data_IF_169400966892
#
_entry.id   IF_169400966892
#
_cell.length_a   1.000
_cell.length_b   1.000
_cell.length_c   1.000
_cell.angle_alpha   90.00
_cell.angle_beta   90.00
_cell.angle_gamma   90.00
#
_symmetry.space_group_name_H-M   'P 1'
#
loop_
_entity.id
_entity.type
_entity.pdbx_description
1 polymer ?
#
# COMPACT_ATOMS: atom_id res chain seq x y z
N UNK A 1 -18.10 -37.42 41.40
CA UNK A 1 -18.99 -37.35 39.97
C UNK A 1 -18.56 -35.57 39.36
N UNK A 2 -17.76 -35.45 38.80
CA UNK A 2 -16.86 -34.06 39.00
C UNK A 2 -17.77 -33.19 37.77
N UNK A 3 -18.69 -31.91 38.33
CA UNK A 3 -19.56 -31.13 37.34
C UNK A 3 -17.93 -30.31 36.67
N UNK A 4 -18.18 -30.28 35.36
CA UNK A 4 -17.52 -29.14 34.12
C UNK A 4 -17.68 -28.46 34.30
N UNK A 5 -16.81 -27.37 34.60
CA UNK A 5 -17.39 -25.65 34.23
C UNK A 5 -16.68 -25.54 32.96
N UNK A 6 -17.66 -24.53 31.77
CA UNK A 6 -17.36 -24.26 30.97
C UNK A 6 -16.43 -22.98 30.68
N UNK A 7 -15.65 -22.93 30.45
CA UNK A 7 -14.56 -21.32 30.53
C UNK A 7 -15.38 -20.72 29.63
N UNK A 8 -15.64 -19.33 29.50
CA UNK A 8 -16.53 -18.54 28.82
C UNK A 8 -15.52 -18.14 27.60
N UNK A 9 -15.40 -18.27 26.47
CA UNK A 9 -15.25 -17.79 25.22
C UNK A 9 -15.15 -15.98 25.52
N UNK A 10 -13.74 -16.09 25.59
CA UNK A 10 -13.19 -14.39 25.18
C UNK A 10 -14.05 -13.61 23.89
N UNK A 11 -14.86 -13.59 23.61
CA UNK A 11 -15.11 -12.19 22.87
C UNK A 11 -14.25 -11.41 23.04
N UNK A 12 -13.53 -10.40 21.50
CA UNK A 12 -12.88 -9.18 22.02
C UNK A 12 -14.23 -8.07 22.71
N UNK A 13 -14.16 -7.04 22.92
CA UNK A 13 -14.85 -6.14 23.69
C UNK A 13 -15.58 -5.88 22.46
N UNK A 14 -16.91 -5.06 22.21
CA UNK A 14 -17.69 -4.76 21.12
C UNK A 14 -16.97 -3.70 21.55
N UNK A 15 -16.09 -3.49 20.04
CA UNK A 15 -15.60 -1.65 19.84
C UNK A 15 -16.78 -0.94 19.55
N UNK A 16 -16.12 0.34 20.79
CA UNK A 16 -17.11 1.70 19.94
C UNK A 16 -17.40 2.37 19.10
N UNK A 17 -18.75 2.47 17.98
CA UNK A 17 -18.83 3.19 17.54
C UNK A 17 -17.66 4.28 16.95
N UNK A 18 -16.90 5.01 18.01
CA UNK A 18 -15.90 5.89 17.89
C UNK A 18 -14.57 5.63 17.39
N UNK A 19 -14.22 4.76 17.42
CA UNK A 19 -13.36 3.93 17.09
C UNK A 19 -12.77 4.13 15.39
N UNK A 20 -14.27 3.80 15.00
CA UNK A 20 -14.15 3.64 12.96
C UNK A 20 -14.49 5.31 12.55
N UNK A 21 -14.38 6.27 13.83
CA UNK A 21 -14.13 7.67 13.33
C UNK A 21 -12.91 8.47 12.79
N UNK A 22 -12.47 8.02 11.52
CA UNK A 22 -11.07 8.56 11.06
C UNK A 22 -10.95 10.28 10.78
N UNK A 23 -9.97 10.72 10.70
CA UNK A 23 -9.87 11.86 9.52
C UNK A 23 -10.32 11.58 8.39
N UNK A 24 -9.56 10.32 7.73
CA UNK A 24 -10.05 9.73 6.72
C UNK A 24 -11.48 9.41 6.04
N UNK A 25 -11.61 9.20 7.23
CA UNK A 25 -13.45 9.11 6.56
C UNK A 25 -14.20 10.51 7.14
N UNK A 26 -13.86 11.63 7.74
CA UNK A 26 -14.43 12.62 7.55
C UNK A 26 -13.76 13.80 6.16
N UNK A 27 -12.92 13.56 6.23
CA UNK A 27 -12.04 13.96 4.77
C UNK A 27 -12.90 13.24 3.48
N UNK A 28 -12.84 11.92 3.56
CA UNK A 28 -13.71 11.27 2.24
C UNK A 28 -14.99 11.52 2.45
N UNK A 29 -15.66 11.68 3.45
CA UNK A 29 -16.96 12.53 3.60
C UNK A 29 -17.19 13.40 3.25
N UNK A 30 -16.83 14.47 3.29
CA UNK A 30 -16.39 15.78 2.95
C UNK A 30 -16.53 16.06 1.40
N UNK A 31 -15.46 15.85 0.88
CA UNK A 31 -15.28 15.34 -0.42
C UNK A 31 -16.23 14.94 -1.25
N UNK A 32 -17.15 14.31 -0.35
CA UNK A 32 -18.08 13.47 -1.74
C UNK A 32 -19.02 13.90 -1.11
N UNK A 33 -19.85 15.06 -0.35
CA UNK A 33 -20.48 15.80 -0.23
C UNK A 33 -19.91 17.61 -0.41
N UNK A 34 -19.52 18.36 0.94
CA UNK A 34 -19.86 19.38 0.51
C UNK A 34 -18.84 20.24 -0.31
N UNK A 35 -17.41 19.31 -0.58
CA UNK A 35 -16.50 19.56 -1.65
C UNK A 35 -16.77 19.11 -2.91
N UNK A 36 -18.06 18.19 -3.20
CA UNK A 36 -17.83 18.05 -4.84
C UNK A 36 -18.71 19.09 -5.58
N UNK A 37 -18.05 19.23 -6.45
CA UNK A 37 -18.62 20.16 -7.62
C UNK A 37 -20.07 20.10 -7.57
N UNK A 38 -20.20 18.81 -7.99
CA UNK A 38 -22.07 18.57 -7.93
C UNK A 38 -22.79 18.63 -7.25
N UNK A 39 -22.58 18.82 -5.73
CA UNK A 39 -23.46 18.74 -4.55
C UNK A 39 -23.56 20.21 -4.75
N UNK A 40 -22.02 21.14 -5.00
CA UNK A 40 -22.79 22.59 -4.59
C UNK A 40 -23.13 23.22 -5.65
N UNK A 41 -23.31 22.98 -6.93
CA UNK A 41 -24.06 22.82 -8.30
C UNK A 41 -25.98 22.80 -7.66
N UNK A 42 -25.54 21.80 -6.98
CA UNK A 42 -27.35 21.33 -5.97
C UNK A 42 -27.87 22.37 -5.44
N UNK A 43 -26.94 22.94 -4.24
CA UNK A 43 -27.65 24.46 -3.71
C UNK A 43 -27.80 25.78 -4.76
N UNK A 44 -27.19 25.62 -5.57
CA UNK A 44 -27.06 26.94 -6.03
C UNK A 44 -28.56 26.88 -7.34
N UNK A 45 -29.14 25.25 -7.99
CA UNK A 45 -30.21 25.11 -8.54
C UNK A 45 -31.42 24.95 -7.21
N UNK A 46 -30.95 24.52 -6.21
CA UNK A 46 -32.37 24.76 -5.21
C UNK A 46 -32.62 26.00 -4.55
N UNK A 47 -31.67 27.06 -4.86
CA UNK A 47 -31.82 28.34 -4.70
C UNK A 47 -32.47 28.78 -5.38
N UNK A 48 -31.70 28.56 -7.05
CA UNK A 48 -32.61 29.02 -8.14
C UNK A 48 -34.40 28.85 -8.07
N UNK A 49 -34.50 27.24 -7.35
CA UNK A 49 -35.83 26.98 -7.71
C UNK A 49 -37.03 27.82 -6.78
N UNK A 50 -36.17 28.06 -5.42
CA UNK A 50 -36.58 29.46 -4.72
C UNK A 50 -37.32 30.45 -5.61
N UNK A 51 -36.82 30.87 -6.46
CA UNK A 51 -36.91 32.24 -7.48
C UNK A 51 -35.89 33.41 -6.11
N UNK A 52 -34.79 33.17 -5.84
CA UNK A 52 -34.26 33.41 -5.11
C UNK A 52 -33.71 34.58 -6.02
N UNK A 53 -33.02 36.29 -5.89
CA UNK A 53 -32.95 36.94 -6.80
C UNK A 53 -31.43 36.86 -7.07
N UNK A 54 -31.06 36.67 -7.72
CA UNK A 54 -29.48 36.95 -8.15
C UNK A 54 -28.40 37.57 -7.35
N UNK A 55 -29.44 39.03 -7.10
CA UNK A 55 -28.42 39.45 -6.08
C UNK A 55 -28.36 39.64 -4.43
N UNK A 56 -28.34 38.56 -4.55
CA UNK A 56 -28.96 37.92 -2.79
C UNK A 56 -28.02 37.21 -2.42
N UNK A 57 -27.38 37.68 -1.28
CA UNK A 57 -25.93 37.62 -1.17
C UNK A 57 -25.91 35.75 -0.37
N UNK A 58 -26.72 35.04 -0.59
CA UNK A 58 -27.28 33.56 -0.45
C UNK A 58 -26.74 32.75 -2.01
N UNK A 59 -27.27 33.58 -2.93
CA UNK A 59 -26.69 33.18 -3.90
C UNK A 59 -25.92 33.57 -4.82
N UNK A 60 -25.22 34.43 -4.20
CA UNK A 60 -23.58 34.75 -5.06
C UNK A 60 -22.82 33.95 -4.06
N UNK A 61 -23.15 33.98 -3.17
CA UNK A 61 -21.96 32.90 -1.86
C UNK A 61 -22.06 31.48 -2.72
N UNK A 62 -23.29 30.92 -2.62
CA UNK A 62 -23.14 29.60 -3.55
C UNK A 62 -22.68 29.42 -4.73
N UNK A 63 -23.09 30.44 -5.61
CA UNK A 63 -22.51 30.41 -7.29
C UNK A 63 -20.86 30.65 -7.19
N UNK A 64 -20.40 31.66 -6.39
CA UNK A 64 -18.99 31.53 -5.84
C UNK A 64 -18.41 30.36 -5.56
N UNK A 65 -18.93 29.75 -5.04
CA UNK A 65 -18.20 28.48 -3.89
C UNK A 65 -18.40 27.46 -4.84
N UNK A 66 -19.86 26.92 -6.03
CA UNK A 66 -19.45 26.15 -6.89
C UNK A 66 -18.76 26.10 -8.12
N UNK A 67 -18.38 27.56 -8.53
CA UNK A 67 -17.57 27.47 -9.42
C UNK A 67 -16.14 27.69 -8.80
N UNK A 68 -15.91 28.19 -7.97
CA UNK A 68 -14.76 27.70 -7.36
C UNK A 68 -14.15 26.07 -7.24
N UNK A 69 -15.00 25.51 -6.82
CA UNK A 69 -14.98 23.98 -6.87
C UNK A 69 -14.66 23.55 -8.24
N UNK A 70 -15.81 23.88 -9.03
CA UNK A 70 -15.77 23.17 -10.34
C UNK A 70 -14.29 23.54 -11.22
N UNK A 71 -13.97 25.08 -10.54
CA UNK A 71 -12.34 25.39 -11.64
C UNK A 71 -11.35 24.77 -10.73
N UNK A 72 -11.30 23.89 -9.46
CA UNK A 72 -10.43 23.52 -8.61
C UNK A 72 -10.03 22.08 -9.14
N UNK A 73 -11.70 21.35 -9.50
CA UNK A 73 -11.57 19.95 -9.63
C UNK A 73 -10.77 19.99 -11.34
N UNK A 74 -11.25 21.17 -12.45
CA UNK A 74 -10.82 21.12 -13.30
C UNK A 74 -9.30 21.26 -13.37
N UNK A 75 -8.67 21.91 -12.94
CA UNK A 75 -7.61 22.45 -12.79
C UNK A 75 -6.77 21.23 -12.21
N UNK A 76 -7.73 20.51 -11.10
CA UNK A 76 -6.85 18.92 -10.69
C UNK A 76 -7.05 18.04 -12.10
N UNK A 77 -7.76 17.77 -13.05
CA UNK A 77 -8.07 16.75 -13.67
C UNK A 77 -7.16 17.52 -14.58
N UNK A 78 -6.59 18.81 -15.38
CA UNK A 78 -5.85 19.01 -15.75
C UNK A 78 -4.34 18.69 -15.86
N UNK A 79 -3.94 18.79 -14.41
CA UNK A 79 -3.03 19.00 -13.79
C UNK A 79 -2.52 17.38 -13.81
N UNK A 80 -3.21 16.57 -13.68
CA UNK A 80 -3.04 14.91 -13.83
C UNK A 80 -3.03 14.62 -15.11
N UNK A 81 -3.77 15.09 -16.16
CA UNK A 81 -3.57 15.00 -17.85
C UNK A 81 -2.35 15.09 -18.03
N UNK A 82 -1.82 17.08 -17.93
CA UNK A 82 -0.36 17.46 -18.21
C UNK A 82 0.86 16.52 -17.54
N UNK A 83 0.42 15.79 -16.39
CA UNK A 83 1.87 15.44 -15.41
C UNK A 83 2.21 13.68 -15.87
N UNK A 84 0.78 13.08 -16.17
CA UNK A 84 1.36 11.57 -16.32
C UNK A 84 0.63 11.29 -18.54
N UNK A 85 0.49 12.08 -18.84
CA UNK A 85 -0.38 11.96 -19.88
C UNK A 85 -1.60 11.46 -20.07
N UNK A 86 -2.55 11.42 -21.68
CA UNK A 86 -3.87 10.37 -21.57
C UNK A 86 -3.36 9.27 -21.12
N UNK A 87 -4.48 8.72 -20.67
CA UNK A 87 -4.59 7.00 -20.26
C UNK A 87 -4.54 6.48 -21.78
N UNK A 88 -3.91 5.44 -21.13
CA UNK A 88 -3.63 4.12 -22.71
C UNK A 88 -5.11 3.59 -22.60
N UNK A 89 -5.37 3.04 -24.39
CA UNK A 89 -6.32 1.77 -23.62
C UNK A 89 -6.16 0.38 -22.93
N UNK A 90 -7.06 -0.02 -22.45
CA UNK A 90 -6.82 -1.21 -21.95
C UNK A 90 -8.31 -2.12 -22.15
N UNK A 91 -7.91 -3.44 -22.72
CA UNK A 91 -8.76 -4.41 -22.47
C UNK A 91 -8.38 -5.46 -21.89
N UNK A 92 -9.19 -5.63 -20.85
CA UNK A 92 -8.96 -7.12 -19.89
C UNK A 92 -8.78 -8.16 -20.29
N UNK A 93 -8.98 -8.25 -21.41
CA UNK A 93 -9.08 -9.93 -22.09
C UNK A 93 -7.66 -10.00 -23.02
N UNK A 94 -6.84 -9.09 -23.34
CA UNK A 94 -5.28 -8.90 -23.96
C UNK A 94 -4.33 -8.56 -22.74
N UNK A 95 -4.74 -8.12 -21.83
CA UNK A 95 -3.89 -8.07 -20.48
C UNK A 95 -3.25 -9.50 -19.99
N UNK A 96 -1.78 -9.48 -19.42
CA UNK A 96 -1.49 -10.25 -18.57
C UNK A 96 -0.71 -9.77 -17.52
N UNK A 97 -1.08 -10.28 -16.07
CA UNK A 97 -0.91 -9.38 -15.19
C UNK A 97 0.08 -9.76 -14.39
N UNK A 98 0.95 -9.47 -13.99
CA UNK A 98 2.31 -10.78 -13.09
C UNK A 98 2.12 -9.48 -11.66
N UNK A 99 1.63 -10.34 -10.98
CA UNK A 99 1.62 -9.75 -9.32
C UNK A 99 3.04 -10.60 -8.53
N UNK A 100 4.32 -9.93 -7.82
CA UNK A 100 5.05 -10.21 -7.07
C UNK A 100 4.69 -10.06 -5.55
N UNK A 101 4.91 -10.59 -4.65
CA UNK A 101 4.27 -11.07 -3.35
C UNK A 101 2.83 -11.81 -3.39
N UNK A 102 2.42 -12.00 -4.50
CA UNK A 102 0.43 -12.34 -4.40
C UNK A 102 0.88 -13.67 -3.61
N UNK A 103 1.41 -14.37 -2.68
CA UNK A 103 0.85 -15.07 -1.83
C UNK A 103 0.21 -15.06 -0.52
N UNK A 104 0.46 -13.85 -0.23
CA UNK A 104 -0.34 -12.70 0.87
C UNK A 104 -0.86 -11.62 0.74
N UNK A 105 -1.89 -10.93 1.98
CA UNK A 105 -2.14 -9.47 1.48
C UNK A 105 -2.91 -8.87 0.45
N UNK A 106 -2.24 -7.40 0.03
CA UNK A 106 -2.47 -6.79 -0.93
C UNK A 106 -2.40 -7.56 -2.38
N UNK A 107 -1.02 -8.38 -2.64
CA UNK A 107 -0.99 -9.20 -3.69
C UNK A 107 -1.92 -10.20 -4.33
N UNK A 108 -1.84 -11.27 -3.11
CA UNK A 108 -3.15 -11.90 -3.40
C UNK A 108 -4.60 -11.26 -3.66
N UNK A 109 -4.80 -10.45 -3.24
CA UNK A 109 -6.37 -9.60 -2.95
C UNK A 109 -5.94 -9.47 -4.56
N UNK A 110 -5.44 -8.31 -4.60
CA UNK A 110 -5.42 -8.02 -5.85
C UNK A 110 -5.64 -9.31 -7.74
N UNK A 111 -4.50 -10.36 -7.37
CA UNK A 111 -4.84 -10.94 -7.87
C UNK A 111 -5.85 -12.33 -8.04
N UNK A 112 -6.62 -12.43 -6.62
CA UNK A 112 -8.13 -13.14 -6.92
C UNK A 112 -9.01 -12.19 -7.51
N UNK A 113 -8.72 -10.81 -7.33
CA UNK A 113 -10.13 -10.27 -8.45
C UNK A 113 -9.63 -9.69 -9.66
N UNK A 114 -8.43 -9.64 -10.33
CA UNK A 114 -8.53 -10.06 -11.68
C UNK A 114 -8.70 -11.66 -12.13
N UNK A 115 -8.22 -12.64 -11.34
CA UNK A 115 -8.62 -13.92 -11.60
C UNK A 115 -10.00 -13.67 -11.96
N UNK A 116 -10.60 -13.77 -10.86
CA UNK A 116 -11.85 -13.46 -11.01
C UNK A 116 -13.08 -12.97 -11.93
N UNK A 117 -12.23 -12.21 -12.48
CA UNK A 117 -12.74 -11.13 -13.71
C UNK A 117 -11.62 -11.99 -15.13
N UNK A 118 -11.59 -13.51 -15.48
CA UNK A 118 -11.21 -14.02 -16.74
C UNK A 118 -9.89 -13.20 -17.01
N UNK A 119 -8.91 -12.66 -16.67
CA UNK A 119 -7.79 -11.73 -16.94
C UNK A 119 -6.73 -12.84 -16.47
N UNK A 120 -5.41 -12.95 -17.25
CA UNK A 120 -4.86 -13.90 -17.22
C UNK A 120 -3.64 -13.88 -15.85
N UNK A 121 -3.48 -14.21 -15.11
CA UNK A 121 -2.63 -13.79 -13.81
C UNK A 121 -1.56 -14.70 -13.80
N UNK A 122 -0.18 -14.07 -13.62
CA UNK A 122 0.80 -14.65 -13.10
C UNK A 122 1.29 -14.27 -11.39
N UNK A 123 0.80 -14.85 -10.37
CA UNK A 123 0.99 -14.67 -9.07
C UNK A 123 3.31 -15.05 -9.00
N UNK A 124 3.74 -14.06 -8.63
CA UNK A 124 5.17 -14.82 -8.28
C UNK A 124 4.98 -14.89 -6.88
N UNK A 125 5.89 -15.36 -6.09
CA UNK A 125 5.96 -15.78 -4.56
C UNK A 125 7.22 -17.00 -4.08
N UNK A 126 8.18 -16.54 -3.27
CA UNK A 126 9.04 -17.35 -2.95
C UNK A 126 8.69 -18.66 -2.08
N UNK A 127 7.32 -18.57 -1.19
CA UNK A 127 6.82 -19.53 -1.16
C UNK A 127 6.41 -20.81 -2.28
N UNK A 128 6.22 -22.03 -1.50
CA UNK A 128 5.49 -23.33 -2.14
C UNK A 128 4.31 -22.58 -2.22
N UNK A 129 3.78 -23.50 -3.29
CA UNK A 129 2.01 -22.84 -3.76
C UNK A 129 1.57 -23.66 -2.37
N UNK A 130 1.84 -25.11 -1.93
CA UNK A 130 1.27 -26.03 -0.99
C UNK A 130 1.52 -25.75 0.36
N UNK A 131 2.08 -23.91 0.42
CA UNK A 131 2.67 -23.79 1.82
C UNK A 131 1.58 -22.29 1.74
N UNK A 132 0.68 -22.26 0.79
CA UNK A 132 -0.16 -21.44 1.32
C UNK A 132 -1.38 -21.51 1.63
N UNK A 133 -2.14 -21.47 2.39
CA UNK A 133 -3.23 -21.04 3.11
C UNK A 133 -4.40 -20.81 2.37
N UNK A 134 -4.94 -21.60 1.85
CA UNK A 134 -6.36 -21.34 1.08
C UNK A 134 -5.88 -20.65 -0.34
N UNK A 135 -5.17 -21.13 -1.17
CA UNK A 135 -4.57 -21.43 -2.28
C UNK A 135 -5.74 -22.21 -3.58
N UNK A 136 -6.10 -23.36 -3.06
CA UNK A 136 -7.14 -24.25 -3.05
C UNK A 136 -8.35 -23.58 -3.96
N UNK A 137 -8.90 -22.60 -3.01
CA UNK A 137 -9.89 -21.64 -3.62
C UNK A 137 -9.83 -20.64 -4.67
N UNK A 138 -8.67 -20.06 -4.98
CA UNK A 138 -8.28 -19.05 -6.03
C UNK A 138 -8.03 -19.94 -7.37
N UNK A 139 -9.09 -19.18 -8.17
CA UNK A 139 -9.43 -19.75 -9.61
C UNK A 139 -8.50 -18.31 -10.39
N UNK A 140 -8.24 -19.29 -11.62
CA UNK A 140 -7.91 -18.05 -12.85
C UNK A 140 -6.73 -17.43 -12.59
N UNK A 141 -5.54 -18.17 -11.81
CA UNK A 141 -4.58 -17.46 -11.49
C UNK A 141 -3.20 -18.79 -11.82
N UNK A 142 -2.41 -18.37 -12.21
CA UNK A 142 -0.97 -19.68 -12.32
C UNK A 142 -0.14 -18.80 -11.50
N UNK A 143 0.51 -20.12 -10.79
CA UNK A 143 1.60 -19.80 -10.07
C UNK A 143 2.84 -20.25 -10.23
N UNK A 144 3.68 -18.93 -10.40
CA UNK A 144 4.96 -19.30 -10.04
C UNK A 144 5.75 -18.41 -8.83
N UNK A 145 6.57 -20.20 -8.35
CA UNK A 145 7.67 -19.98 -7.10
C UNK A 145 8.33 -19.46 -7.66
N UNK A 146 8.87 -18.01 -7.43
CA UNK A 146 9.99 -17.25 -7.83
C UNK A 146 11.02 -16.40 -6.43
N UNK A 147 11.98 -16.21 -6.03
CA UNK A 147 12.99 -15.54 -5.30
C UNK A 147 13.30 -14.42 -6.41
N UNK A 148 12.10 -13.43 -6.37
CA UNK A 148 12.19 -12.06 -6.98
C UNK A 148 13.99 -11.02 -6.73
N UNK A 149 14.21 -11.98 -5.49
CA UNK A 149 15.54 -10.76 -5.12
C UNK A 149 16.50 -11.60 -6.23
N UNK A 150 16.55 -12.76 -6.70
CA UNK A 150 17.34 -13.49 -7.18
C UNK A 150 16.96 -13.19 -9.03
N UNK A 151 18.02 -12.39 -9.48
CA UNK A 151 18.01 -12.09 -11.05
C UNK A 151 17.38 -12.93 -12.05
N UNK A 152 18.39 -14.42 -12.20
CA UNK A 152 17.88 -15.33 -12.74
C UNK A 152 17.05 -16.14 -12.40
N UNK A 153 16.72 -16.21 -11.44
CA UNK A 153 15.01 -16.77 -11.39
C UNK A 153 13.98 -15.57 -11.94
N UNK A 154 14.24 -14.58 -11.81
CA UNK A 154 13.10 -13.73 -12.47
C UNK A 154 13.04 -14.02 -14.18
N UNK A 155 14.06 -14.03 -14.63
CA UNK A 155 14.32 -14.03 -16.10
C UNK A 155 13.73 -15.50 -16.80
N UNK A 156 14.13 -16.38 -15.84
CA UNK A 156 13.46 -17.79 -16.36
C UNK A 156 12.19 -17.76 -16.05
N UNK A 157 11.44 -17.19 -14.60
CA UNK A 157 9.90 -17.23 -14.49
C UNK A 157 9.42 -16.59 -15.40
N UNK A 158 9.87 -15.23 -16.07
CA UNK A 158 9.17 -14.35 -17.16
C UNK A 158 9.38 -14.99 -18.58
N UNK A 159 10.18 -16.29 -18.36
CA UNK A 159 10.25 -16.73 -19.99
C UNK A 159 9.11 -17.69 -19.98
N UNK A 160 8.96 -18.28 -19.17
CA UNK A 160 7.19 -19.33 -18.59
C UNK A 160 6.22 -18.86 -18.58
N UNK A 161 6.08 -17.21 -18.29
CA UNK A 161 5.09 -16.85 -17.89
C UNK A 161 4.88 -16.24 -19.61
N UNK A 162 5.76 -15.60 -20.31
CA UNK A 162 5.32 -15.12 -21.54
C UNK A 162 5.19 -16.42 -22.65
N UNK A 163 5.72 -17.55 -22.72
CA UNK A 163 5.15 -19.07 -22.99
C UNK A 163 3.78 -19.07 -22.91
N UNK A 164 3.35 -19.22 -21.60
CA UNK A 164 2.64 -19.96 -21.14
C UNK A 164 1.31 -18.94 -21.26
N UNK A 165 1.23 -17.58 -20.64
CA UNK A 165 0.27 -16.69 -20.77
C UNK A 165 0.62 -15.45 -21.89
N UNK A 166 1.65 -15.43 -22.31
CA UNK A 166 1.97 -14.02 -23.02
C UNK A 166 2.81 -12.88 -23.03
N UNK A 167 2.72 -12.07 -23.30
CA UNK A 167 3.69 -10.65 -23.16
C UNK A 167 3.00 -10.10 -21.67
N UNK A 168 3.44 -10.26 -20.92
CA UNK A 168 3.38 -9.14 -19.36
C UNK A 168 2.99 -7.56 -19.42
N UNK A 169 1.81 -7.01 -19.51
CA UNK A 169 1.30 -5.74 -19.82
C UNK A 169 1.30 -5.09 -18.70
N UNK A 170 0.87 -5.83 -17.76
CA UNK A 170 0.91 -5.07 -16.46
C UNK A 170 1.79 -5.81 -15.51
N UNK A 171 2.78 -5.41 -14.42
CA UNK A 171 3.72 -5.71 -13.46
C UNK A 171 3.12 -4.45 -12.53
N UNK A 172 2.55 -5.66 -11.09
CA UNK A 172 2.41 -4.93 -9.72
C UNK A 172 3.85 -5.42 -8.98
N UNK A 173 4.35 -4.65 -8.47
CA UNK A 173 5.81 -4.85 -7.85
C UNK A 173 4.88 -4.46 -6.40
N UNK A 174 4.60 -5.63 -5.42
CA UNK A 174 3.26 -5.51 -4.36
C UNK A 174 4.35 -6.46 -2.77
N UNK A 175 5.50 -7.47 -3.46
CA UNK A 175 6.30 -8.08 -2.50
C UNK A 175 7.10 -7.07 -1.58
N UNK A 176 7.36 -7.83 -0.09
CA UNK A 176 8.42 -7.15 1.09
C UNK A 176 8.77 -8.13 2.22
N UNK A 177 9.88 -7.67 1.83
CA UNK A 177 10.92 -8.21 3.35
C UNK A 177 9.74 -8.02 4.53
N UNK A 178 9.66 -9.59 5.81
CA UNK A 178 9.29 -8.80 6.88
C UNK A 178 9.99 -7.95 7.67
N UNK A 179 9.04 -6.90 8.18
CA UNK A 179 9.40 -5.43 9.32
C UNK A 179 10.82 -6.07 9.98
N UNK A 180 11.73 -5.53 10.44
CA UNK A 180 12.41 -6.17 11.54
C UNK A 180 11.98 -5.36 12.97
N UNK A 181 11.55 -4.29 12.45
CA UNK A 181 11.08 -3.05 14.16
C UNK A 181 12.42 -2.90 14.87
N UNK A 182 13.47 -3.05 14.78
CA UNK A 182 14.56 -3.05 15.73
C UNK A 182 15.45 -1.41 15.48
N UNK A 183 16.49 -1.14 16.17
CA UNK A 183 17.00 0.23 16.37
C UNK A 183 17.92 0.03 15.61
N UNK A 184 18.69 0.43 15.00
CA UNK A 184 19.86 0.99 13.54
C UNK A 184 20.69 -0.11 14.41
N UNK A 185 21.21 0.29 16.04
CA UNK A 185 22.45 -0.15 16.68
C UNK A 185 22.21 -1.62 16.84
N UNK A 186 20.94 -2.44 16.94
CA UNK A 186 20.61 -3.67 16.90
C UNK A 186 20.15 -4.18 15.55
N UNK A 187 20.07 -3.85 14.94
CA UNK A 187 19.90 -4.40 12.98
C UNK A 187 21.27 -4.64 12.47
N UNK A 188 21.05 -6.20 12.23
CA UNK A 188 21.63 -6.69 11.74
C UNK A 188 22.49 -6.49 9.93
N UNK A 189 23.10 -6.40 9.45
CA UNK A 189 23.70 -6.01 8.49
C UNK A 189 22.81 -7.30 7.12
N UNK A 190 22.93 -8.15 7.51
CA UNK A 190 22.21 -9.68 6.54
C UNK A 190 20.88 -9.38 6.71
N UNK A 191 19.92 -8.77 7.60
CA UNK A 191 18.81 -8.38 7.99
C UNK A 191 18.34 -7.47 7.35
N UNK A 192 18.83 -5.84 7.20
CA UNK A 192 19.23 -4.93 6.48
C UNK A 192 19.70 -5.18 4.75
N UNK A 193 20.35 -5.88 4.76
CA UNK A 193 20.60 -6.23 3.19
C UNK A 193 19.28 -7.09 2.48
N UNK A 194 18.95 -7.73 3.68
CA UNK A 194 17.45 -8.86 2.85
C UNK A 194 16.33 -7.77 2.43
N UNK A 195 15.80 -6.90 3.60
CA UNK A 195 14.98 -5.69 3.17
C UNK A 195 15.86 -5.14 2.09
N UNK A 196 16.93 -4.68 1.96
CA UNK A 196 16.88 -3.88 0.40
C UNK A 196 16.72 -4.56 -0.85
N UNK A 197 17.57 -6.13 -0.52
CA UNK A 197 17.42 -7.12 -2.00
C UNK A 197 15.96 -7.04 -2.04
N UNK A 198 14.63 -7.27 -1.30
CA UNK A 198 13.83 -7.60 -1.18
C UNK A 198 12.80 -6.98 -1.63
N UNK A 199 12.73 -5.37 -1.04
CA UNK A 199 12.23 -4.35 -1.37
C UNK A 199 12.27 -3.19 -2.14
N UNK A 200 13.43 -3.56 -2.88
CA UNK A 200 14.02 -2.76 -3.58
C UNK A 200 14.70 -2.97 -5.22
N UNK A 201 15.69 -3.85 -4.76
CA UNK A 201 16.43 -4.67 -5.77
C UNK A 201 15.76 -5.21 -7.01
N UNK A 202 14.61 -6.60 -6.33
CA UNK A 202 13.94 -6.99 -6.35
C UNK A 202 13.01 -6.77 -7.65
N UNK A 203 12.54 -5.30 -7.28
CA UNK A 203 11.85 -4.05 -8.23
C UNK A 203 12.41 -3.59 -9.87
N UNK A 204 13.72 -3.16 -9.07
CA UNK A 204 14.59 -2.97 -10.34
C UNK A 204 14.90 -4.58 -11.24
N UNK A 205 14.94 -5.49 -10.47
CA UNK A 205 14.85 -6.78 -11.37
C UNK A 205 13.73 -6.87 -11.86
N UNK A 206 12.41 -6.99 -11.55
CA UNK A 206 11.27 -7.01 -12.32
C UNK A 206 11.24 -6.21 -13.47
N UNK A 207 11.47 -4.95 -13.06
CA UNK A 207 11.40 -3.61 -14.07
C UNK A 207 12.23 -3.70 -15.04
N UNK A 208 13.42 -4.20 -15.07
CA UNK A 208 14.05 -4.61 -16.19
C UNK A 208 14.25 -5.89 -17.20
N UNK A 209 13.15 -7.15 -16.00
CA UNK A 209 12.88 -8.03 -17.39
C UNK A 209 11.45 -8.08 -18.01
N UNK A 210 10.62 -7.36 -17.34
CA UNK A 210 9.20 -6.96 -17.90
C UNK A 210 8.88 -5.89 -18.71
N UNK A 211 9.82 -4.89 -18.66
CA UNK A 211 9.88 -3.46 -19.00
C UNK A 211 9.75 -3.49 -20.61
N UNK A 212 10.84 -4.24 -20.93
CA UNK A 212 11.03 -4.51 -22.63
C UNK A 212 10.10 -5.36 -23.54
N UNK A 213 8.89 -6.21 -22.45
CA UNK A 213 8.07 -6.83 -23.60
C UNK A 213 7.14 -5.86 -23.16
N UNK A 214 6.91 -5.54 -22.10
CA UNK A 214 5.66 -4.03 -22.44
C UNK A 214 5.70 -3.11 -23.50
N UNK A 215 7.10 -2.94 -23.94
CA UNK A 215 7.53 -1.74 -25.26
C UNK A 215 7.57 -2.28 -26.12
N UNK A 216 7.56 -3.22 -26.17
CA UNK A 216 7.30 -4.16 -27.75
C UNK A 216 6.09 -4.39 -28.10
N UNK A 217 5.37 -4.49 -27.64
CA UNK A 217 3.56 -4.65 -27.66
C UNK A 217 3.15 -3.27 -28.01
N UNK A 218 1.86 -3.36 -28.79
CA UNK A 218 1.15 -2.29 -29.34
C UNK A 218 -0.22 -2.06 -28.01
N UNK A 219 0.16 -2.49 -26.83
CA UNK A 219 -1.05 -2.01 -25.87
C UNK A 219 -0.06 -1.54 -25.12
N UNK A 220 1.29 -1.67 -24.87
CA UNK A 220 1.90 -1.26 -23.58
C UNK A 220 1.75 -1.93 -22.59
N UNK A 221 1.64 -1.13 -21.46
CA UNK A 221 1.78 -1.38 -20.09
C UNK A 221 1.12 -0.82 -18.84
N UNK A 222 1.67 -1.26 -17.72
CA UNK A 222 1.52 -0.82 -16.54
C UNK A 222 2.26 -1.29 -15.51
N UNK A 223 3.19 -0.58 -14.89
CA UNK A 223 3.81 -0.55 -13.48
C UNK A 223 3.67 -0.27 -12.36
N UNK A 224 3.17 -0.90 -11.30
CA UNK A 224 2.39 -0.73 -9.92
C UNK A 224 3.45 -0.67 -8.96
N UNK A 225 4.37 -0.08 -8.34
CA UNK A 225 4.96 -0.32 -7.38
C UNK A 225 4.38 0.37 -6.27
N UNK A 226 4.28 -0.94 -4.96
CA UNK A 226 3.98 -0.47 -3.70
C UNK A 226 4.80 -0.21 -3.15
N UNK A 227 4.87 1.50 -2.90
CA UNK A 227 5.67 2.12 -1.56
C UNK A 227 4.83 2.27 -0.10
N UNK A 228 5.50 2.82 0.64
CA UNK A 228 4.97 3.80 2.02
C UNK A 228 5.17 4.61 2.43
N UNK A 229 4.36 5.38 3.50
CA UNK A 229 4.82 6.69 3.44
C UNK A 229 5.78 6.84 4.81
N UNK A 230 6.28 5.77 5.00
CA UNK A 230 7.28 5.64 5.65
C UNK A 230 8.54 5.53 4.86
N UNK A 231 8.60 5.79 3.47
CA UNK A 231 9.60 6.19 3.00
C UNK A 231 9.87 7.63 3.49
N UNK A 232 8.97 8.26 3.53
CA UNK A 232 9.19 9.87 3.42
C UNK A 232 8.94 10.11 4.83
N UNK A 233 8.50 9.43 5.75
CA UNK A 233 8.22 10.27 7.55
C UNK A 233 9.57 9.21 8.16
N UNK A 234 10.49 8.10 7.67
CA UNK A 234 11.25 7.79 8.21
C UNK A 234 11.14 7.11 10.12
N UNK A 235 10.22 6.50 10.59
CA UNK A 235 10.22 6.14 11.70
C UNK A 235 11.18 5.65 12.38
N UNK A 236 11.66 5.76 13.92
CA UNK A 236 12.47 5.10 14.46
C UNK A 236 12.23 3.83 14.56
N UNK A 237 13.78 2.88 14.30
CA UNK A 237 13.45 1.11 14.30
C UNK A 237 12.95 0.58 12.54
N UNK A 238 12.87 1.22 11.64
CA UNK A 238 12.46 1.25 10.09
C UNK A 238 13.80 1.76 9.15
N UNK A 239 15.02 1.46 9.40
CA UNK A 239 15.92 2.34 8.94
C UNK A 239 16.05 1.40 7.71
N UNK A 240 16.40 0.17 7.35
CA UNK A 240 16.02 -0.93 6.82
C UNK A 240 14.53 -0.38 5.45
N UNK A 241 13.64 -0.42 6.43
CA UNK A 241 12.34 -0.11 5.36
C UNK A 241 12.37 0.98 4.80
N UNK A 242 12.09 2.01 5.52
CA UNK A 242 12.08 3.28 5.45
C UNK A 242 13.17 3.39 4.14
N UNK A 243 14.51 2.96 4.18
CA UNK A 243 15.90 3.10 3.03
C UNK A 243 15.16 3.01 2.28
N UNK A 244 14.98 1.26 2.13
CA UNK A 244 14.01 0.65 0.73
C UNK A 244 12.58 1.47 0.28
N UNK A 245 11.93 1.54 0.68
CA UNK A 245 11.07 2.46 0.35
C UNK A 245 10.82 4.17 -0.23
N UNK A 246 11.61 4.36 0.52
CA UNK A 246 12.29 6.14 -0.14
C UNK A 246 13.11 5.67 -1.56
N UNK A 247 14.14 4.65 -1.68
CA UNK A 247 15.02 4.50 -2.82
C UNK A 247 14.32 3.48 -4.14
N UNK A 248 12.69 2.62 -3.51
CA UNK A 248 11.60 2.34 -4.26
C UNK A 248 11.04 3.61 -4.87
N UNK A 249 10.70 4.80 -4.32
CA UNK A 249 9.83 5.63 -4.78
C UNK A 249 10.76 6.64 -5.33
N UNK A 250 12.18 6.41 -5.24
CA UNK A 250 13.28 7.27 -5.87
C UNK A 250 13.20 6.59 -7.43
N UNK A 251 13.20 5.45 -7.61
CA UNK A 251 13.48 4.46 -8.73
C UNK A 251 12.14 4.90 -9.64
N UNK A 252 10.70 4.78 -8.95
CA UNK A 252 9.73 5.11 -9.86
C UNK A 252 9.89 6.18 -11.16
N UNK A 253 10.46 7.13 -9.92
CA UNK A 253 10.26 8.69 -10.34
C UNK A 253 10.95 8.56 -11.27
N UNK A 254 12.48 8.23 -11.51
CA UNK A 254 13.25 8.06 -12.23
C UNK A 254 12.74 7.35 -13.80
N UNK A 255 12.39 6.33 -13.53
CA UNK A 255 11.84 5.47 -14.58
C UNK A 255 10.86 6.23 -15.19
N UNK A 256 10.06 6.69 -14.30
CA UNK A 256 8.90 7.73 -14.98
C UNK A 256 9.58 8.73 -16.06
N UNK A 257 10.44 9.29 -15.23
CA UNK A 257 11.06 10.75 -16.04
C UNK A 257 11.95 10.04 -17.53
N UNK A 258 12.54 9.01 -17.58
CA UNK A 258 13.19 8.28 -18.35
C UNK A 258 12.14 8.11 -19.62
N UNK A 259 10.94 6.99 -19.21
CA UNK A 259 10.26 6.74 -20.06
C UNK A 259 9.30 8.46 -20.68
N UNK A 260 9.58 9.33 -20.49
CA UNK A 260 8.84 10.52 -20.44
C UNK A 260 10.09 11.38 -21.89
N UNK A 261 11.29 10.96 -21.73
CA UNK A 261 12.47 11.08 -22.31
C UNK A 261 12.41 10.59 -23.54
N UNK A 262 12.07 9.41 -23.47
CA UNK A 262 12.12 8.32 -24.48
C UNK A 262 10.57 8.48 -25.42
N UNK A 263 9.49 9.05 -25.21
CA UNK A 263 8.32 9.31 -25.40
C UNK A 263 7.50 7.77 -25.21
N UNK A 264 7.93 7.21 -24.65
CA UNK A 264 7.49 5.86 -24.40
C UNK A 264 6.04 5.87 -23.06
N UNK A 265 5.78 6.94 -22.39
CA UNK A 265 5.30 7.38 -21.43
C UNK A 265 3.63 7.21 -21.49
N UNK A 266 3.38 7.97 -22.85
CA UNK A 266 2.15 7.33 -23.35
C UNK A 266 1.83 5.82 -23.46
N UNK A 267 2.55 5.00 -23.75
CA UNK A 267 2.47 3.49 -24.18
C UNK A 267 2.95 2.66 -22.61
N UNK A 268 3.69 2.84 -21.76
CA UNK A 268 3.93 2.55 -20.21
C UNK A 268 3.90 3.52 -19.32
N UNK A 269 2.35 3.24 -18.49
CA UNK A 269 2.10 3.76 -17.49
C UNK A 269 2.46 3.26 -16.41
N UNK A 270 2.93 4.39 -15.16
CA UNK A 270 3.85 4.31 -14.14
C UNK A 270 2.82 4.52 -12.73
N UNK A 271 2.27 3.53 -11.76
CA UNK A 271 1.55 3.73 -11.07
C UNK A 271 2.10 3.90 -9.61
N UNK A 272 2.35 4.61 -8.77
CA UNK A 272 2.98 4.74 -7.57
C UNK A 272 2.36 4.59 -6.35
N UNK A 273 2.35 3.50 -5.59
CA UNK A 273 1.34 3.34 -4.35
C UNK A 273 1.89 3.64 -3.23
N UNK A 274 1.32 5.37 -2.57
CA UNK A 274 2.37 4.95 -1.25
C UNK A 274 0.82 4.95 -0.04
N UNK A 275 1.34 3.89 0.88
CA UNK A 275 0.16 3.49 1.53
C UNK A 275 0.72 3.85 2.88
N UNK A 276 -0.56 4.15 4.13
CA UNK A 276 0.20 4.08 5.58
C UNK A 276 -0.08 2.66 5.90
N UNK A 277 -0.11 1.69 7.07
CA UNK A 277 -0.39 0.77 7.65
C UNK A 277 -1.70 0.48 7.35
N UNK A 278 -0.93 -0.87 6.61
CA UNK A 278 -2.55 -1.91 6.21
C UNK A 278 -2.69 -3.41 7.04
N UNK A 279 -3.93 -3.59 7.34
CA UNK A 279 -4.33 -4.74 7.92
C UNK A 279 -3.98 -6.41 7.49
N UNK A 280 -2.43 -6.27 7.23
CA UNK A 280 -1.39 -7.27 6.74
C UNK A 280 -1.12 -8.47 7.29
N UNK A 281 -0.75 -9.23 7.01
CA UNK A 281 0.53 -10.24 7.55
C UNK A 281 1.69 -9.50 8.05
N UNK A 282 1.96 -8.71 7.09
CA UNK A 282 3.33 -7.91 6.59
C UNK A 282 3.49 -6.86 8.21
N UNK A 283 2.69 -6.37 8.51
CA UNK A 283 2.73 -4.97 9.77
C UNK A 283 1.88 -5.88 10.81
N UNK A 284 1.65 -7.22 10.91
CA UNK A 284 0.99 -7.33 12.21
C UNK A 284 2.36 -7.18 13.44
N UNK A 285 2.94 -6.90 13.45
CA UNK A 285 4.51 -6.51 14.41
C UNK A 285 4.51 -4.82 14.67
N UNK A 286 3.86 -3.90 14.36
CA UNK A 286 3.51 -2.91 14.42
C UNK A 286 2.71 -2.40 14.80
N UNK A 287 2.28 -1.74 16.35
CA UNK A 287 1.45 -0.83 16.67
C UNK A 287 0.95 0.02 16.17
N UNK A 288 -0.12 0.24 15.73
CA UNK A 288 -0.87 1.79 15.61
C UNK A 288 -0.82 2.96 16.41
N UNK A 289 0.00 4.02 16.19
CA UNK A 289 -0.08 5.03 17.53
C UNK A 289 -0.90 5.91 17.77
N UNK A 290 -1.98 6.24 16.77
CA UNK A 290 -3.23 7.13 16.64
C UNK A 290 -3.97 6.44 15.71
N UNK A 291 -5.05 6.30 15.80
CA UNK A 291 -5.79 5.87 14.88
C UNK A 291 -6.75 6.97 14.03
N UNK A 292 -7.38 7.58 14.71
CA UNK A 292 -7.84 9.04 14.14
C UNK A 292 -6.75 9.47 13.04
N UNK A 293 -5.52 10.16 12.95
CA UNK A 293 -4.52 10.89 12.16
C UNK A 293 -4.01 9.62 11.45
N UNK A 294 -3.46 8.05 11.88
CA UNK A 294 -3.17 7.51 10.70
C UNK A 294 -3.58 5.88 11.27
N UNK A 295 -4.91 6.18 10.57
CA UNK A 295 -5.76 4.80 10.41
C UNK A 295 -5.28 3.44 9.82
N UNK A 296 -5.21 2.45 9.62
CA UNK A 296 -5.40 1.26 9.51
C UNK A 296 -5.99 0.83 8.37
N UNK A 297 -5.13 0.94 7.11
CA UNK A 297 -6.02 0.81 6.10
C UNK A 297 -6.78 -0.60 5.44
N UNK A 298 -7.62 -0.99 5.43
CA UNK A 298 -8.21 -2.56 4.92
C UNK A 298 -7.69 -2.35 3.26
N UNK A 299 -6.88 -3.79 3.03
CA UNK A 299 -6.50 -3.88 1.54
C UNK A 299 -7.23 -3.73 0.40
N UNK A 300 -8.56 -4.19 0.99
CA UNK A 300 -9.38 -3.81 -0.25
C UNK A 300 -9.69 -2.77 -0.90
N UNK A 301 -9.92 -1.59 0.15
CA UNK A 301 -9.56 -0.28 -0.19
C UNK A 301 -8.41 0.05 -1.21
N UNK A 302 -7.19 -0.22 -0.78
CA UNK A 302 -6.08 -0.45 -1.73
C UNK A 302 -6.06 -0.92 -2.95
N UNK A 303 -6.65 -2.50 -3.32
CA UNK A 303 -6.64 -3.13 -4.07
C UNK A 303 -7.78 -2.67 -5.01
N UNK A 304 -8.88 -2.01 -4.25
CA UNK A 304 -9.48 -1.05 -5.80
C UNK A 304 -9.46 -0.01 -6.12
N UNK A 305 -8.21 0.73 -5.51
CA UNK A 305 -7.91 1.98 -6.34
C UNK A 305 -6.53 1.69 -7.15
N UNK A 306 -5.72 0.81 -6.68
CA UNK A 306 -4.88 0.11 -7.88
C UNK A 306 -5.61 -0.36 -8.92
N UNK A 307 -6.98 -1.35 -8.52
CA UNK A 307 -7.11 -1.93 -9.76
C UNK A 307 -7.63 -0.56 -11.02
N UNK A 308 -8.77 0.22 -10.41
CA UNK A 308 -9.46 1.19 -10.90
C UNK A 308 -8.51 2.20 -11.35
N UNK A 309 -7.24 2.39 -11.26
CA UNK A 309 -6.47 2.91 -11.71
C UNK A 309 -5.61 2.26 -13.28
N UNK A 310 -5.27 1.11 -12.72
CA UNK A 310 -4.93 0.51 -14.22
C UNK A 310 -6.07 0.33 -15.18
N UNK A 311 -7.35 -0.55 -14.49
CA UNK A 311 -8.57 -0.32 -15.46
C UNK A 311 -8.74 0.86 -16.35
N UNK A 312 -8.75 2.24 -15.66
CA UNK A 312 -8.98 3.53 -16.41
C UNK A 312 -7.28 3.73 -17.42
N UNK A 313 -6.25 2.95 -17.50
CA UNK A 313 -4.94 3.34 -18.08
C UNK A 313 -4.16 4.28 -17.47
N UNK A 314 -4.41 4.58 -16.34
CA UNK A 314 -4.09 6.12 -15.94
C UNK A 314 -2.06 6.05 -14.95
N UNK A 315 -1.51 6.20 -15.64
CA UNK A 315 -0.42 6.71 -14.70
C UNK A 315 -1.02 7.94 -13.14
N UNK A 316 0.12 7.66 -12.16
CA UNK A 316 -0.07 8.69 -11.35
C UNK A 316 0.62 8.27 -9.93
N UNK A 317 0.18 8.80 -9.36
CA UNK A 317 0.51 8.85 -7.07
C UNK A 317 -0.88 8.64 -6.45
N UNK A 318 -1.01 7.37 -6.12
CA UNK A 318 -2.48 7.10 -4.94
C UNK A 318 -1.31 7.19 -3.60
N UNK A 319 -2.25 7.76 -2.83
CA UNK A 319 -1.47 8.03 -1.47
C UNK A 319 -2.80 7.38 -1.08
N UNK A 320 -2.03 6.53 0.19
CA UNK A 320 -3.43 6.54 1.50
C UNK A 320 -3.00 6.32 2.83
N UNK A 321 -3.40 6.73 3.63
CA UNK A 321 -5.15 7.15 3.84
C UNK A 321 -5.13 8.74 3.32
N UNK A 322 -5.64 9.52 3.41
CA UNK A 322 -6.10 11.24 3.06
C UNK A 322 -4.60 11.98 3.88
N UNK A 323 -4.12 11.73 5.09
CA UNK A 323 -3.06 12.69 5.68
C UNK A 323 -1.66 11.97 4.88
N UNK A 324 -1.61 11.19 3.81
CA UNK A 324 -0.51 11.04 3.25
C UNK A 324 -0.16 12.02 2.01
N UNK A 325 -1.29 12.72 1.61
CA UNK A 325 -1.76 13.53 0.33
C UNK A 325 -0.54 14.59 1.00
N UNK A 326 -0.30 15.01 2.58
CA UNK A 326 0.04 16.17 3.17
C UNK A 326 1.29 16.14 3.58
N UNK A 327 1.83 14.99 3.28
CA UNK A 327 3.25 14.05 3.98
C UNK A 327 4.38 15.31 3.37
N UNK A 328 3.80 15.62 2.29
CA UNK A 328 4.26 17.08 1.37
C UNK A 328 4.70 17.86 1.95
N UNK A 329 3.65 18.65 2.22
CA UNK A 329 3.27 19.50 3.24
C UNK A 329 4.84 19.82 4.62
N UNK A 330 4.37 18.65 5.36
CA UNK A 330 5.51 18.37 6.06
C UNK A 330 6.98 18.30 6.20
N UNK A 331 7.57 17.90 5.23
CA UNK A 331 8.84 18.38 5.03
C UNK A 331 8.83 19.88 4.75
N UNK A 332 8.14 20.80 4.25
CA UNK A 332 8.44 22.02 4.17
C UNK A 332 8.01 22.89 5.42
N UNK A 333 7.78 22.28 6.67
CA UNK A 333 7.53 22.94 8.02
C UNK A 333 8.96 23.08 8.25
N UNK A 334 9.18 23.87 9.54
CA UNK A 334 10.53 24.01 10.42
C UNK A 334 10.90 22.83 11.31
N UNK A 335 11.91 22.41 11.89
CA UNK A 335 12.70 21.39 11.86
C UNK A 335 12.00 21.35 13.54
N UNK A 336 11.48 22.43 14.20
CA UNK A 336 11.10 22.48 15.40
C UNK A 336 9.93 21.87 15.59
N UNK A 337 8.80 22.31 14.49
CA UNK A 337 7.63 22.27 14.21
C UNK A 337 7.67 20.49 13.92
N UNK A 338 8.77 19.70 13.16
CA UNK A 338 8.27 18.26 12.25
C UNK A 338 8.54 17.94 13.85
N UNK A 339 9.47 18.30 14.97
CA UNK A 339 9.56 17.23 16.20
C UNK A 339 8.55 17.18 16.89
N UNK A 340 8.10 18.24 16.99
CA UNK A 340 6.86 18.84 17.83
C UNK A 340 5.53 17.46 16.77
N UNK A 341 5.02 17.70 15.81
CA UNK A 341 3.99 16.82 15.02
C UNK A 341 4.66 15.16 15.24
N UNK A 342 5.78 14.72 15.07
CA UNK A 342 6.53 13.09 15.51
C UNK A 342 6.11 13.12 16.78
N UNK A 343 6.10 13.77 17.61
CA UNK A 343 6.36 13.61 19.39
C UNK A 343 4.41 13.44 19.53
N UNK A 344 3.57 14.35 18.78
CA UNK A 344 2.46 14.17 19.19
C UNK A 344 1.39 12.93 18.38
N UNK A 345 2.06 12.47 17.05
CA UNK A 345 1.55 11.08 16.58
C UNK A 345 2.13 9.86 16.82
N UNK A 346 3.27 9.91 17.88
CA UNK A 346 3.58 8.66 18.35
C UNK A 346 4.61 7.98 17.61
N UNK A 347 4.83 8.20 16.32
CA UNK A 347 5.17 7.25 15.06
C UNK A 347 6.87 6.37 15.70
N UNK A 348 7.43 7.14 16.11
CA UNK A 348 8.90 7.00 16.68
C UNK A 348 8.58 5.87 17.72
N UNK A 349 7.47 5.99 18.34
CA UNK A 349 7.78 4.67 19.44
C UNK A 349 7.03 3.20 18.78
N UNK A 350 5.81 3.44 17.85
CA UNK A 350 5.42 2.39 16.95
C UNK A 350 5.68 1.35 17.03
N UNK A 351 6.82 1.14 16.27
CA UNK A 351 8.06 0.28 15.35
C UNK A 351 8.56 0.19 16.90
N UNK A 352 8.73 0.26 17.90
CA UNK A 352 9.78 -0.07 18.55
C UNK A 352 9.02 -0.78 20.06
N UNK A 353 7.84 -0.14 20.11
CA UNK A 353 6.81 -0.77 21.43
C UNK A 353 6.51 -2.50 20.96
N UNK A 354 6.32 -2.29 19.60
CA UNK A 354 5.88 -3.77 18.99
C UNK A 354 7.26 -4.74 19.48
N UNK A 355 8.39 -4.31 18.74
CA UNK A 355 9.49 -5.44 19.55
C UNK A 355 9.79 -5.68 20.66
N UNK A 356 9.80 -4.80 21.82
CA UNK A 356 9.92 -4.82 23.36
C UNK A 356 8.87 -5.62 23.87
N UNK A 357 8.14 -6.09 23.30
CA UNK A 357 6.42 -7.32 23.56
C UNK A 357 6.49 -8.67 22.82
N UNK A 358 7.18 -8.44 21.63
CA UNK A 358 7.60 -9.67 21.27
C UNK A 358 8.31 -10.54 22.01
N UNK A 359 9.59 -9.51 22.49
CA UNK A 359 10.49 -9.81 23.16
C UNK A 359 10.39 -10.03 24.36
N UNK A 360 9.31 -9.60 24.76
CA UNK A 360 8.60 -10.46 26.50
C UNK A 360 7.78 -11.82 26.17
N UNK A 361 7.37 -11.84 24.68
CA UNK A 361 6.68 -13.36 24.61
C UNK A 361 7.08 -13.97 24.18
N UNK A 362 8.76 -13.99 23.98
CA UNK A 362 9.99 -15.02 23.68
C UNK A 362 10.20 -15.48 25.14
N UNK A 363 10.36 -14.66 25.79
CA UNK A 363 11.01 -14.59 27.31
C UNK A 363 10.31 -15.40 28.37
N UNK A 364 9.12 -15.06 28.06
CA UNK A 364 7.82 -15.91 28.80
C UNK A 364 7.94 -17.58 28.26
N UNK A 365 8.11 -17.53 26.99
CA UNK A 365 7.53 -19.30 26.97
C UNK A 365 8.90 -19.76 27.37
N UNK A 366 10.13 -19.02 27.27
CA UNK A 366 11.15 -19.88 28.05
C UNK A 366 10.77 -19.89 29.46
N UNK A 367 10.56 -18.79 30.04
CA UNK A 367 10.78 -19.18 31.85
C UNK A 367 9.19 -20.11 31.91
N UNK A 368 8.70 -20.97 30.81
CA UNK A 368 7.82 -21.76 31.26
C UNK A 368 7.80 -22.83 31.22
N UNK A 369 9.39 -23.61 30.74
CA UNK A 369 9.86 -24.67 30.32
C UNK A 369 10.75 -25.20 31.54
N UNK A 370 11.17 -24.31 31.98
CA UNK A 370 12.52 -24.27 33.43
C UNK A 370 11.04 -24.90 34.66
N UNK A 371 10.99 -26.52 34.66
CA UNK A 371 10.19 -26.90 36.40
C UNK A 371 11.07 -26.71 37.10
N UNK A 372 10.34 -26.61 38.15
CA UNK A 372 10.80 -26.14 39.90
C UNK A 372 12.11 -26.88 40.54
N UNK A 373 12.27 -28.21 39.98
CA UNK A 373 13.15 -29.75 40.35
C UNK A 373 14.18 -29.97 39.73
N UNK A 374 15.21 -28.90 39.60
CA UNK A 374 16.64 -28.99 39.55
C UNK A 374 17.43 -27.91 40.01
N UNK A 375 16.56 -27.47 41.38
CA UNK A 375 17.83 -26.12 42.09
C UNK A 375 17.46 -27.01 43.90
N UNK A 376 18.35 -28.17 43.46
CA UNK A 376 18.45 -28.82 45.37
C UNK A 376 19.35 -29.42 45.39
N UNK A 377 20.44 -29.92 44.57
CA UNK A 377 21.45 -30.29 44.52
C UNK A 377 22.84 -29.54 43.87
N UNK A 378 23.20 -28.86 45.01
CA UNK A 378 24.31 -28.13 44.98
C UNK A 378 25.33 -27.35 46.90
N UNK A 379 24.48 -28.09 47.71
CA UNK A 379 25.47 -27.61 49.10
C UNK A 379 25.58 -28.92 49.59
N UNK A 380 27.02 -29.14 49.93
CA UNK A 380 28.15 -29.80 50.91
C UNK A 380 28.82 -30.52 49.57
N UNK A 381 29.94 -30.28 49.35
CA UNK A 381 31.11 -30.80 49.53
C UNK A 381 31.95 -29.34 49.42
#
# INVERSE_FOLDING_TARGET
>A
MSTASSSPSSQPPDKGWVEHLTLDLVLTVLNRTLFHPFVAWVGVLSLRAQATPYTHISFMIATGYAVFLTIFAVARAMNQRLAHGLPRPVDLSEEVVVVTGGASGLGLLIARIYGLRGVSVAVLDIKAESNIEGWEEVTGVDYYQCDISDRGEVEKTARRITEELGTPTVLINCAAARINCQPLLSLSAEAFQKTIRTNLLAVFHTCQVFLPGMLSTQNGGTIVNVSSVLGRLSAAGLSDYAASKAGLSALHRTLEAELRVSRNDELVKMLLVETGQMSTPLFKSIKTPNKFIAPVLEPVHVAQKIITAIDEGRGGIIRLPAFAAFIDWYAVLPASIQRLARYLSGIDHAALRGSFEAGRSNHGVLSSQISPDEVKVKKDD
#
